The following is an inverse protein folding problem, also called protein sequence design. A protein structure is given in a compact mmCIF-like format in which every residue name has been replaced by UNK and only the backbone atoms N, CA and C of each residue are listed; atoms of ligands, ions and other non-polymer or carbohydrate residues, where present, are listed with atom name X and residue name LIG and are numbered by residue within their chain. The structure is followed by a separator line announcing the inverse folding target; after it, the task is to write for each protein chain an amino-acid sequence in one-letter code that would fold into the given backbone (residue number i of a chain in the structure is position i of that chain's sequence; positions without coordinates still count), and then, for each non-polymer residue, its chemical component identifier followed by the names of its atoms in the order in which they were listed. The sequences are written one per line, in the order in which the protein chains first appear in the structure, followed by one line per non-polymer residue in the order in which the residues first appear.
data_IF_536520690057
#
_entry.id   IF_536520690057
#
_cell.length_a   1.000
_cell.length_b   1.000
_cell.length_c   1.000
_cell.angle_alpha   90.00
_cell.angle_beta   90.00
_cell.angle_gamma   90.00
#
_symmetry.space_group_name_H-M   'P 1'
#
loop_
_entity.id
_entity.type
_entity.pdbx_description
1 polymer ?
#
# COMPACT_ATOMS: atom_id res chain seq x y z
N UNK A 1 -20.63 -0.78 -2.57
CA UNK A 1 -19.41 -1.47 -2.39
C UNK A 1 -19.00 -1.57 -1.95
N UNK A 2 -19.07 -2.61 -1.22
CA UNK A 2 -17.98 -2.94 0.09
C UNK A 2 -16.80 -2.29 0.27
N UNK A 3 -16.36 -1.71 1.62
CA UNK A 3 -15.04 -0.80 2.20
C UNK A 3 -13.97 -1.96 2.45
N UNK A 4 -13.31 -1.44 1.66
CA UNK A 4 -11.61 -2.63 2.27
C UNK A 4 -11.36 -2.57 3.59
N UNK A 5 -11.50 -3.86 4.16
CA UNK A 5 -11.00 -3.86 6.01
C UNK A 5 -9.76 -4.37 5.71
N UNK A 6 -8.58 -3.54 6.46
CA UNK A 6 -7.71 -4.17 6.28
C UNK A 6 -7.70 -4.63 7.99
N UNK A 7 -7.06 -6.14 8.11
CA UNK A 7 -6.67 -7.03 9.67
C UNK A 7 -5.64 -6.89 9.46
N UNK A 8 -4.63 -6.25 10.68
CA UNK A 8 -3.24 -6.79 11.16
C UNK A 8 -3.29 -6.60 12.82
N UNK A 9 -1.76 -7.37 13.04
CA UNK A 9 -1.85 -7.35 14.66
C UNK A 9 -0.92 -5.71 14.65
N UNK A 10 -0.13 -5.22 13.77
CA UNK A 10 0.53 -4.00 13.72
C UNK A 10 -0.48 -2.90 13.46
N UNK A 11 0.37 -1.77 13.95
CA UNK A 11 0.06 -0.16 13.72
C UNK A 11 1.32 0.60 12.87
N UNK A 12 0.81 1.19 11.69
CA UNK A 12 1.54 1.52 10.89
C UNK A 12 2.50 2.51 11.91
N UNK A 13 4.07 2.45 11.76
CA UNK A 13 5.00 2.63 12.61
C UNK A 13 6.05 3.34 11.86
N UNK A 14 7.25 4.26 12.42
CA UNK A 14 8.24 4.78 11.79
C UNK A 14 7.73 5.86 10.75
N UNK A 15 8.27 5.79 9.86
CA UNK A 15 7.42 7.18 8.20
C UNK A 15 6.36 6.03 7.91
N UNK A 16 6.26 5.06 7.88
CA UNK A 16 4.89 4.89 7.35
C UNK A 16 3.62 5.27 7.73
N UNK A 17 3.47 5.95 8.79
CA UNK A 17 2.18 6.65 8.78
C UNK A 17 2.49 8.15 7.81
N UNK A 18 3.21 8.89 7.31
CA UNK A 18 3.58 9.62 6.87
C UNK A 18 3.59 9.47 5.35
N UNK A 19 3.72 8.14 4.93
CA UNK A 19 4.13 7.44 3.71
C UNK A 19 2.16 7.57 3.27
N UNK A 20 1.85 6.61 3.80
CA UNK A 20 0.55 6.37 3.64
C UNK A 20 -0.26 7.48 3.37
N UNK A 21 0.30 8.83 4.59
CA UNK A 21 -1.23 10.18 4.16
C UNK A 21 -0.47 10.60 2.44
N UNK A 22 0.57 10.76 2.42
CA UNK A 22 1.11 11.26 0.99
C UNK A 22 0.25 10.61 -0.44
N UNK A 23 1.01 9.82 -0.13
CA UNK A 23 0.10 8.72 -1.06
C UNK A 23 -1.24 8.67 -1.70
N UNK A 24 -2.13 8.52 -0.33
CA UNK A 24 -3.46 8.85 -0.27
C UNK A 24 -3.62 10.07 -1.05
N UNK A 25 -3.02 11.16 -0.42
CA UNK A 25 -3.52 12.34 -0.71
C UNK A 25 -3.35 12.52 -2.21
N UNK A 26 -1.65 12.12 -2.51
CA UNK A 26 -1.99 12.38 -4.02
C UNK A 26 -3.06 11.89 -5.05
N UNK A 27 -2.90 10.84 -4.60
CA UNK A 27 -4.16 9.67 -5.50
C UNK A 27 -5.50 10.67 -5.70
N UNK A 28 -6.16 11.00 -4.63
CA UNK A 28 -7.35 11.96 -4.17
C UNK A 28 -6.64 13.43 -4.99
N UNK A 29 -5.80 13.58 -4.78
CA UNK A 29 -5.51 15.04 -5.61
C UNK A 29 -5.84 14.38 -7.08
N UNK A 30 -5.85 13.75 -7.93
CA UNK A 30 -5.41 12.68 -9.08
C UNK A 30 -4.03 13.13 -9.61
N UNK A 31 -2.89 12.96 -8.60
CA UNK A 31 -1.34 13.13 -9.25
C UNK A 31 -1.72 11.37 -9.95
N UNK A 32 -1.09 11.63 -11.26
CA UNK A 32 -0.71 10.56 -11.43
C UNK A 32 0.31 9.12 -11.58
N UNK A 33 1.24 9.63 -11.13
CA UNK A 33 2.61 9.17 -10.77
C UNK A 33 3.04 9.27 -9.36
N UNK A 34 3.49 8.41 -8.67
CA UNK A 34 4.02 8.60 -7.39
C UNK A 34 4.66 7.16 -7.22
N UNK A 35 6.09 7.82 -6.46
CA UNK A 35 6.71 6.81 -6.19
C UNK A 35 7.00 6.80 -4.48
N UNK A 36 7.08 5.37 -3.84
CA UNK A 36 6.99 4.87 -2.42
C UNK A 36 8.52 4.88 -2.26
N UNK A 37 9.65 5.61 -2.05
CA UNK A 37 10.87 5.08 -1.63
C UNK A 37 11.17 4.52 -0.27
N UNK A 38 11.36 3.46 -0.10
CA UNK A 38 11.27 2.67 0.94
C UNK A 38 12.84 1.41 1.08
N UNK A 39 13.38 1.97 2.04
CA UNK A 39 14.51 0.49 2.25
C UNK A 39 13.97 -1.15 2.34
N UNK A 40 14.34 -1.80 1.83
CA UNK A 40 14.52 -3.36 2.09
C UNK A 40 14.15 -3.83 3.91
N UNK A 41 13.08 -4.20 3.91
CA UNK A 41 12.56 -4.40 5.38
C UNK A 41 11.48 -3.48 5.99
N UNK A 42 11.42 -2.54 5.76
CA UNK A 42 10.68 -1.10 5.97
C UNK A 42 8.96 -1.53 6.13
N UNK A 43 8.67 -2.51 5.61
CA UNK A 43 7.23 -3.01 5.41
C UNK A 43 6.27 -2.42 4.24
N UNK A 44 6.72 -2.15 3.09
CA UNK A 44 6.08 -1.63 1.85
C UNK A 44 4.93 -2.37 1.68
N UNK A 45 4.34 -3.59 1.42
CA UNK A 45 3.13 -4.27 1.52
C UNK A 45 2.10 -3.40 2.59
N UNK A 46 2.81 -3.72 3.99
CA UNK A 46 1.40 -2.90 4.80
C UNK A 46 1.38 -1.59 4.85
N UNK A 47 2.14 -0.54 4.16
CA UNK A 47 1.98 0.53 3.34
C UNK A 47 1.46 0.77 2.48
N UNK A 48 1.55 0.11 1.44
CA UNK A 48 0.35 0.14 0.70
C UNK A 48 -1.49 -0.30 0.83
N UNK A 49 -1.47 -1.64 1.56
CA UNK A 49 -2.29 -2.00 2.06
C UNK A 49 -3.28 -1.14 2.74
N UNK A 50 -2.45 -0.26 3.38
CA UNK A 50 -2.48 0.44 4.42
C UNK A 50 -3.94 2.10 3.59
N UNK A 51 -2.59 1.86 1.92
CA UNK A 51 -3.18 3.41 1.43
C UNK A 51 -4.60 2.96 0.57
N UNK A 52 -4.54 1.23 0.17
CA UNK A 52 -5.65 0.94 -0.88
C UNK A 52 -6.94 0.82 -0.02
N UNK A 53 -6.79 0.43 1.49
CA UNK A 53 -7.90 0.46 1.89
C UNK A 53 -8.22 1.76 2.48
N UNK A 54 -7.27 2.86 2.50
CA UNK A 54 -7.94 4.55 2.87
C UNK A 54 -8.36 5.21 1.59
N UNK A 55 -8.30 5.03 0.56
CA UNK A 55 -9.04 5.43 -0.53
C UNK A 55 -9.89 4.55 -1.49
N UNK A 56 -10.00 3.02 -0.47
CA UNK A 56 -10.60 2.51 -1.01
C UNK A 56 -11.56 2.31 -2.60
N UNK A 57 -10.64 1.98 -3.57
CA UNK A 57 -10.45 1.95 -5.39
C UNK A 57 -9.90 0.39 -5.51
N UNK A 58 -10.44 -0.66 -6.25
CA UNK A 58 -9.97 -1.61 -7.00
C UNK A 58 -8.61 -0.80 -7.31
N UNK A 59 -7.38 -2.56 -7.51
CA UNK A 59 -6.04 -2.22 -7.39
C UNK A 59 -5.82 -3.35 -7.95
N UNK A 60 -4.94 -3.03 -9.38
CA UNK A 60 -3.73 -3.85 -9.81
C UNK A 60 -2.41 -3.95 -9.24
N UNK A 61 -1.95 -4.78 -8.55
CA UNK A 61 -0.72 -4.73 -8.42
C UNK A 61 0.65 -5.80 -9.28
N UNK A 62 1.49 -4.89 -10.04
CA UNK A 62 1.89 -5.82 -10.76
C UNK A 62 3.45 -6.23 -9.85
N UNK A 63 3.46 -7.83 -10.35
CA UNK A 63 5.03 -8.17 -10.07
C UNK A 63 5.88 -8.47 -11.36
N UNK A 64 7.15 -8.44 -10.87
CA UNK A 64 8.14 -8.76 -12.14
C UNK A 64 7.83 -10.21 -12.22
N UNK A 65 7.95 -10.74 -11.09
CA UNK A 65 7.95 -12.40 -11.48
C UNK A 65 7.02 -13.30 -10.09
N UNK A 66 7.05 -14.58 -10.63
CA UNK A 66 6.08 -14.96 -10.20
C UNK A 66 6.08 -15.45 -8.93
N UNK A 67 7.70 -15.82 -8.22
CA UNK A 67 7.86 -15.76 -7.11
C UNK A 67 6.85 -14.67 -5.77
N UNK A 68 7.48 -13.67 -6.03
CA UNK A 68 6.69 -12.53 -5.61
C UNK A 68 5.37 -12.19 -5.73
N UNK A 69 4.63 -11.98 -6.93
CA UNK A 69 3.70 -12.56 -6.96
C UNK A 69 2.44 -13.03 -5.95
N UNK A 70 3.47 -14.27 -5.50
CA UNK A 70 2.82 -15.60 -4.70
C UNK A 70 2.84 -14.61 -3.47
N UNK A 71 3.92 -13.90 -3.03
CA UNK A 71 4.37 -13.50 -1.40
C UNK A 71 3.17 -12.85 -1.77
N UNK A 72 3.27 -11.63 -2.42
CA UNK A 72 2.49 -10.36 -2.25
C UNK A 72 0.59 -11.38 -2.03
N UNK A 73 0.36 -11.92 -2.88
CA UNK A 73 -0.76 -12.96 -2.27
C UNK A 73 -1.15 -13.09 -1.23
N UNK A 74 0.00 -13.76 -0.45
CA UNK A 74 -0.33 -14.68 0.34
C UNK A 74 -0.38 -13.40 1.94
N UNK A 75 0.46 -12.32 1.55
CA UNK A 75 0.56 -11.35 2.72
C UNK A 75 -0.96 -10.61 2.86
#
# INVERSE_FOLDING_TARGET
MQRFKLVSSFRPAGDQPRAIEELARGIQESEKYQVLLGVTGSGKTFTLANVIARINRPTLVISHNKTLAAQLYSE
#
